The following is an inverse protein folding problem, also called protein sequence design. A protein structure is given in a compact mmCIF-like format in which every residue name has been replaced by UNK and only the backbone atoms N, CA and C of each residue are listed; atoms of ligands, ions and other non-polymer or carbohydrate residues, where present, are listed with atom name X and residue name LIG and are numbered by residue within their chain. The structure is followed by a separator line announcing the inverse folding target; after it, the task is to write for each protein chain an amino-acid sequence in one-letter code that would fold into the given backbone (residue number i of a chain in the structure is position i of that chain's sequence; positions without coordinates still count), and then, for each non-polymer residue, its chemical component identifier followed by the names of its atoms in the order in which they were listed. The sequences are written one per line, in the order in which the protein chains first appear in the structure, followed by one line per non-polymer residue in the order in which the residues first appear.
data_IF_930068618088
#
_entry.id   IF_930068618088
#
_cell.length_a   1.000
_cell.length_b   1.000
_cell.length_c   1.000
_cell.angle_alpha   90.00
_cell.angle_beta   90.00
_cell.angle_gamma   90.00
#
_symmetry.space_group_name_H-M   'P 1'
#
loop_
_entity.id
_entity.type
_entity.pdbx_description
1 polymer ?
#
# COMPACT_ATOMS: atom_id res chain seq x y z
N UNK A 1 -11.54 -0.72 21.93
CA UNK A 1 -10.38 -1.79 21.68
C UNK A 1 -11.20 -2.66 20.45
N UNK A 2 -11.12 -2.62 19.11
CA UNK A 2 -11.66 -3.51 18.14
C UNK A 2 -11.31 -5.21 18.83
N UNK A 3 -12.35 -5.66 19.22
CA UNK A 3 -11.96 -7.15 19.91
C UNK A 3 -11.25 -7.92 18.46
N UNK A 4 -10.68 -8.75 19.16
CA UNK A 4 -9.31 -9.71 18.08
C UNK A 4 -9.87 -10.62 17.48
N UNK A 5 -11.13 -10.14 16.60
CA UNK A 5 -11.77 -11.32 15.76
C UNK A 5 -11.69 -11.18 14.75
N UNK A 6 -11.00 -12.21 14.54
CA UNK A 6 -10.30 -12.44 12.75
C UNK A 6 -11.69 -12.12 11.59
N UNK A 7 -11.50 -11.56 10.85
CA UNK A 7 -12.92 -11.55 9.85
C UNK A 7 -12.76 -12.99 9.14
N UNK A 8 -13.95 -13.07 8.60
CA UNK A 8 -14.58 -14.33 8.04
C UNK A 8 -14.32 -14.27 6.67
N UNK A 9 -14.08 -15.30 5.86
CA UNK A 9 -13.24 -15.32 4.34
C UNK A 9 -14.09 -14.05 3.48
N UNK A 10 -15.66 -14.27 3.69
CA UNK A 10 -16.42 -13.68 3.49
C UNK A 10 -16.25 -12.01 3.34
N UNK A 11 -15.85 -11.81 4.58
CA UNK A 11 -15.47 -10.63 4.69
C UNK A 11 -14.37 -9.94 4.38
N UNK A 12 -13.05 -11.16 4.17
CA UNK A 12 -11.74 -10.90 4.07
C UNK A 12 -11.92 -10.58 2.10
N UNK A 13 -12.65 -11.34 1.45
CA UNK A 13 -12.99 -10.98 -0.01
C UNK A 13 -13.96 -9.83 -0.41
N UNK A 14 -15.15 -9.48 0.85
CA UNK A 14 -15.66 -7.71 0.41
C UNK A 14 -14.57 -6.88 0.37
N UNK A 15 -13.71 -7.09 1.39
CA UNK A 15 -12.28 -5.91 2.11
C UNK A 15 -11.36 -5.92 0.43
N UNK A 16 -10.92 -7.00 0.31
CA UNK A 16 -10.71 -7.31 -1.20
C UNK A 16 -11.22 -6.72 -2.15
N UNK A 17 -12.23 -6.32 -2.23
CA UNK A 17 -12.81 -6.47 -3.52
C UNK A 17 -13.36 -4.60 -3.20
N UNK A 18 -12.91 -4.16 -1.96
CA UNK A 18 -13.69 -2.71 -1.54
C UNK A 18 -12.27 -1.88 -2.30
N UNK A 19 -11.01 -2.22 -1.74
CA UNK A 19 -9.98 -2.52 -1.77
C UNK A 19 -9.59 -2.31 -3.42
N UNK A 20 -9.76 -3.33 -4.10
CA UNK A 20 -9.80 -3.46 -5.82
C UNK A 20 -10.07 -1.99 -6.45
N UNK A 21 -11.65 -2.12 -5.52
CA UNK A 21 -12.22 -0.64 -6.38
C UNK A 21 -12.05 0.66 -6.71
N UNK A 22 -11.00 0.35 -4.93
CA UNK A 22 -10.13 2.06 -4.77
C UNK A 22 -8.73 1.70 -5.57
N UNK A 23 -8.41 0.90 -5.92
CA UNK A 23 -6.95 1.34 -6.05
C UNK A 23 -7.08 1.26 -7.80
N UNK A 24 -8.51 0.37 -8.59
CA UNK A 24 -8.46 0.28 -10.02
C UNK A 24 -9.02 2.06 -10.41
N UNK A 25 -9.34 3.15 -9.06
CA UNK A 25 -10.29 4.28 -9.56
C UNK A 25 -9.32 5.00 -9.67
N UNK A 26 -7.89 4.90 -8.47
CA UNK A 26 -6.59 5.30 -9.14
C UNK A 26 -5.68 5.06 -9.93
N UNK A 27 -6.04 4.34 -10.03
CA UNK A 27 -4.73 3.99 -11.32
C UNK A 27 -5.45 4.12 -12.96
N UNK A 28 -6.87 4.40 -12.79
CA UNK A 28 -7.76 5.05 -14.03
C UNK A 28 -7.23 6.80 -13.83
N UNK A 29 -7.04 7.39 -12.90
CA UNK A 29 -6.77 8.42 -13.16
C UNK A 29 -5.28 9.00 -13.35
N UNK A 30 -4.43 7.97 -13.37
CA UNK A 30 -2.66 7.75 -13.05
C UNK A 30 -2.18 7.76 -11.66
N UNK A 31 -3.06 8.06 -10.88
CA UNK A 31 -2.21 8.16 -9.72
C UNK A 31 -2.03 6.75 -8.93
N UNK A 32 -0.91 6.32 -8.60
CA UNK A 32 -0.15 5.48 -7.85
C UNK A 32 -0.37 5.61 -6.39
N UNK A 33 -0.96 4.67 -5.77
CA UNK A 33 -0.91 4.87 -4.38
C UNK A 33 0.37 4.74 -3.38
N UNK A 34 1.06 4.04 -3.74
CA UNK A 34 2.86 3.92 -3.28
C UNK A 34 2.79 3.59 -1.87
N UNK A 35 1.54 3.52 -1.03
CA UNK A 35 1.36 2.72 0.50
C UNK A 35 0.47 1.91 0.80
N UNK A 36 -0.12 1.16 -0.05
CA UNK A 36 -0.83 0.23 0.58
C UNK A 36 -0.26 -0.65 1.29
N UNK A 37 -1.28 -0.98 3.14
CA UNK A 37 -0.41 -1.44 3.61
C UNK A 37 -2.13 -1.24 4.76
N UNK A 38 -2.07 -2.34 5.76
CA UNK A 38 -3.10 -2.74 6.60
C UNK A 38 -3.34 -1.26 7.88
N UNK A 39 -2.37 -0.44 7.97
CA UNK A 39 -2.10 1.05 9.01
C UNK A 39 -2.95 2.48 8.51
N UNK A 40 -3.43 2.03 6.82
CA UNK A 40 -3.44 2.77 5.82
C UNK A 40 -4.91 2.34 5.17
N UNK A 41 -5.61 1.64 5.76
CA UNK A 41 -7.01 1.19 5.36
C UNK A 41 -8.03 1.25 6.81
N UNK A 42 -8.94 2.02 6.25
CA UNK A 42 -9.93 2.32 6.86
C UNK A 42 -11.23 1.86 6.92
N UNK A 43 -11.92 1.64 7.77
CA UNK A 43 -13.49 0.87 7.42
C UNK A 43 -14.43 2.47 7.91
N UNK A 44 -15.04 2.28 6.98
CA UNK A 44 -16.17 3.13 7.08
C UNK A 44 -17.41 2.40 8.28
N UNK A 45 -18.41 3.51 8.87
CA UNK A 45 -19.32 2.95 9.26
C UNK A 45 -20.44 2.02 8.95
N UNK A 46 -20.37 1.56 7.50
CA UNK A 46 -20.92 1.23 6.51
C UNK A 46 -19.90 0.14 6.15
N UNK A 47 -19.02 -0.20 6.69
CA UNK A 47 -18.55 -1.94 6.59
C UNK A 47 -17.71 -1.31 5.08
N UNK A 48 -17.57 -0.19 4.90
CA UNK A 48 -16.75 -0.15 2.94
C UNK A 48 -15.28 -0.21 3.78
N UNK A 49 -14.31 -0.97 3.13
CA UNK A 49 -12.84 -0.75 3.27
C UNK A 49 -12.50 0.36 2.15
N UNK A 50 -11.64 1.15 2.81
CA UNK A 50 -11.33 2.34 1.97
C UNK A 50 -9.71 2.84 2.39
N UNK A 51 -8.91 3.07 1.09
CA UNK A 51 -7.28 3.29 1.21
C UNK A 51 -7.50 4.74 1.92
N UNK A 52 -6.16 4.89 2.61
CA UNK A 52 -6.52 6.33 3.38
C UNK A 52 -4.64 6.55 2.85
N UNK A 53 -4.24 7.72 3.02
CA UNK A 53 -2.48 8.24 3.28
C UNK A 53 -2.22 7.71 2.07
N UNK A 54 -2.44 8.38 1.15
CA UNK A 54 -1.75 8.19 -0.38
C UNK A 54 -0.01 8.32 0.12
N UNK A 55 0.49 7.90 -0.25
CA UNK A 55 2.01 7.71 -0.14
C UNK A 55 2.42 9.52 -0.74
N UNK A 56 3.47 9.72 0.34
CA UNK A 56 3.74 11.34 0.35
C UNK A 56 5.03 11.13 -0.35
N UNK A 57 5.08 10.00 -1.08
CA UNK A 57 6.57 9.76 -2.30
C UNK A 57 5.57 10.84 -3.12
N UNK A 58 6.55 12.44 -2.89
CA UNK A 58 6.16 13.35 -3.83
C UNK A 58 6.77 12.41 -5.48
N UNK A 59 6.07 13.27 -6.08
CA UNK A 59 6.60 12.53 -7.53
C UNK A 59 8.21 12.62 -7.75
N UNK A 60 9.07 13.40 -7.38
CA UNK A 60 10.43 13.24 -6.86
C UNK A 60 11.56 11.98 -6.94
N UNK A 61 10.67 10.99 -5.81
CA UNK A 61 10.82 9.96 -5.19
C UNK A 61 10.99 8.81 -6.43
N UNK A 62 10.05 8.70 -7.20
CA UNK A 62 10.02 8.00 -8.35
C UNK A 62 10.83 7.90 -9.35
N UNK A 63 12.09 9.21 -9.52
CA UNK A 63 13.05 9.40 -10.45
C UNK A 63 14.00 8.70 -9.84
N UNK A 64 14.12 8.29 -8.89
CA UNK A 64 15.44 7.94 -8.20
C UNK A 64 14.86 6.79 -6.65
N UNK A 65 14.72 5.96 -6.85
CA UNK A 65 13.99 4.53 -5.81
C UNK A 65 15.81 4.76 -5.04
N UNK A 66 16.62 4.72 -5.43
CA UNK A 66 17.83 4.17 -5.12
C UNK A 66 18.08 5.45 -3.73
N UNK A 67 17.97 6.42 -4.03
CA UNK A 67 17.44 7.75 -2.85
C UNK A 67 16.66 7.60 -1.81
N UNK A 68 15.45 6.95 -2.18
CA UNK A 68 14.59 6.58 -0.81
C UNK A 68 14.73 5.34 -0.34
N UNK A 69 15.88 4.28 -0.59
CA UNK A 69 16.28 2.92 0.03
C UNK A 69 17.57 3.73 1.00
N UNK A 70 18.35 4.36 0.28
CA UNK A 70 19.47 5.08 0.83
C UNK A 70 18.93 5.53 2.28
N UNK A 71 17.76 6.92 2.13
CA UNK A 71 17.42 7.29 3.45
C UNK A 71 17.05 6.55 4.54
N UNK A 72 15.91 5.37 3.78
CA UNK A 72 15.42 4.39 4.82
C UNK A 72 16.28 3.83 5.54
N UNK A 73 17.71 3.19 4.93
CA UNK A 73 18.66 2.41 5.66
C UNK A 73 19.34 3.68 6.88
N UNK A 74 19.67 4.50 6.39
CA UNK A 74 20.35 5.97 7.16
C UNK A 74 19.56 6.03 8.46
N UNK A 75 18.11 5.35 8.65
CA UNK A 75 17.81 5.61 10.05
C UNK A 75 17.65 4.47 11.51
N UNK A 76 18.98 3.89 10.83
CA UNK A 76 19.06 2.62 11.84
C UNK A 76 17.80 1.50 12.60
N UNK A 77 16.59 1.65 11.43
CA UNK A 77 16.00 0.52 11.14
C UNK A 77 15.20 0.45 10.20
N UNK A 78 15.25 -0.87 9.56
CA UNK A 78 14.39 -1.34 8.56
C UNK A 78 12.85 -0.86 8.52
N UNK A 79 12.38 0.31 7.61
CA UNK A 79 11.50 0.59 7.62
C UNK A 79 10.10 -0.41 7.80
N UNK A 80 9.04 -0.44 8.72
CA UNK A 80 8.00 -1.46 8.85
C UNK A 80 7.48 -1.33 7.14
N UNK A 81 7.70 -0.43 6.93
CA UNK A 81 6.55 -0.48 5.23
C UNK A 81 7.39 -1.26 3.87
N UNK A 82 8.59 -1.34 4.33
CA UNK A 82 9.41 -2.22 3.30
C UNK A 82 8.71 -3.53 3.26
N UNK A 83 8.36 -4.39 3.89
CA UNK A 83 7.81 -5.37 3.91
C UNK A 83 6.49 -5.68 2.81
N UNK A 84 5.90 -4.43 3.11
CA UNK A 84 4.61 -4.19 1.84
C UNK A 84 5.17 -4.20 0.07
N UNK A 85 6.89 -3.64 0.27
CA UNK A 85 7.30 -3.72 -1.39
C UNK A 85 7.73 -4.72 -2.24
N UNK A 86 7.07 -4.55 -3.32
CA UNK A 86 7.39 -5.61 -4.08
C UNK A 86 9.09 -5.30 -4.80
N UNK A 87 9.78 -6.51 -5.31
CA UNK A 87 11.20 -6.96 -5.45
C UNK A 87 11.39 -5.93 -6.51
N UNK A 88 10.57 -5.26 -7.53
CA UNK A 88 11.05 -4.40 -8.04
C UNK A 88 11.70 -2.99 -7.85
N UNK A 89 10.97 -2.75 -6.43
CA UNK A 89 11.14 -1.64 -5.77
C UNK A 89 12.24 -1.70 -4.58
N UNK A 90 12.36 -2.68 -3.98
CA UNK A 90 13.81 -3.33 -3.85
C UNK A 90 15.36 -3.46 -4.04
N UNK A 91 14.92 -3.38 -5.71
CA UNK A 91 15.80 -3.78 -7.11
C UNK A 91 16.22 -1.70 -7.10
N UNK A 92 15.24 -0.86 -6.55
CA UNK A 92 15.48 0.71 -7.41
C UNK A 92 14.78 0.90 -8.16
N UNK A 93 14.09 -0.19 -8.83
CA UNK A 93 13.02 0.18 -10.42
C UNK A 93 12.01 1.30 -9.48
N UNK A 94 11.33 2.13 -11.03
CA UNK A 94 10.49 3.07 -11.28
C UNK A 94 9.26 2.00 -10.61
N UNK A 95 8.71 3.09 -9.57
CA UNK A 95 7.47 2.84 -9.21
C UNK A 95 6.15 2.87 -9.98
N UNK A 96 5.32 1.52 -10.04
CA UNK A 96 4.44 1.85 -10.83
C UNK A 96 3.08 1.57 -10.05
N UNK A 97 1.90 1.09 -10.67
CA UNK A 97 0.61 0.70 -10.28
C UNK A 97 1.09 -0.66 -9.87
N UNK A 98 1.78 -1.86 -10.39
CA UNK A 98 2.33 -2.79 -10.30
C UNK A 98 2.38 -3.24 -8.65
N UNK A 99 3.21 -2.26 -8.40
CA UNK A 99 3.69 -2.05 -6.98
C UNK A 99 2.53 -2.15 -6.01
N UNK A 100 1.23 -1.61 -6.06
CA UNK A 100 0.29 -0.87 -5.27
C UNK A 100 -0.41 -2.82 -5.25
N UNK A 101 -0.55 -3.07 -6.32
CA UNK A 101 -1.15 -5.01 -6.37
C UNK A 101 -0.29 -5.76 -5.72
N UNK A 102 1.25 -6.04 -5.31
CA UNK A 102 1.81 -6.43 -4.91
C UNK A 102 1.62 -6.03 -3.33
N UNK A 103 1.58 -4.98 -2.83
CA UNK A 103 1.40 -4.48 -1.51
C UNK A 103 -0.24 -4.66 -1.17
N UNK A 104 -0.73 -4.74 -1.84
CA UNK A 104 -2.34 -5.49 -1.50
C UNK A 104 -2.56 -7.01 -1.47
N UNK A 105 -1.35 -8.02 -1.99
CA UNK A 105 -1.31 -9.27 -1.87
C UNK A 105 -0.77 -9.32 -0.61
N UNK A 106 0.36 -8.65 -0.16
CA UNK A 106 1.01 -8.50 0.76
C UNK A 106 0.12 -8.23 2.07
N UNK A 107 -1.04 -8.01 2.26
CA UNK A 107 -1.69 -7.22 3.10
C UNK A 107 -3.30 -7.92 3.30
N UNK A 108 -3.32 -8.97 2.30
CA UNK A 108 -4.46 -10.01 2.60
C UNK A 108 -4.32 -11.06 3.62
#
# INVERSE_FOLDING_TARGET
VLSNIRPSSRMVMKYAADLCKGLSSLHNCGIIHGNVKPSNMYLSSENVLMLGEIGKTKLESARNTHLLFSKLLIAEAIPKTLIYWGPELLQGLKLTHKADIWALGVSL
#
